data_IF_262535026621
#
_entry.id   IF_262535026621
#
_cell.length_a   1.000
_cell.length_b   1.000
_cell.length_c   1.000
_cell.angle_alpha   90.00
_cell.angle_beta   90.00
_cell.angle_gamma   90.00
#
_symmetry.space_group_name_H-M   'P 1'
#
loop_
_entity.id
_entity.type
_entity.pdbx_description
1 polymer ?
#
# COMPACT_ATOMS: atom_id res chain seq x y z
N UNK A 1 15.91 14.73 8.01
CA UNK A 1 14.88 14.77 7.33
C UNK A 1 14.25 13.22 7.14
N UNK A 2 12.77 13.03 7.82
CA UNK A 2 12.68 11.65 7.89
C UNK A 2 12.47 11.23 6.05
N UNK A 3 12.90 10.16 6.52
CA UNK A 3 13.35 9.17 5.02
C UNK A 3 11.92 7.74 5.03
N UNK A 4 12.13 7.87 3.71
CA UNK A 4 10.74 7.02 2.99
C UNK A 4 10.81 5.95 2.33
N UNK A 5 11.44 4.79 2.46
CA UNK A 5 11.83 4.07 1.69
C UNK A 5 10.75 3.29 0.61
N UNK A 6 10.61 3.38 -0.50
CA UNK A 6 9.56 2.92 -0.93
C UNK A 6 9.95 1.96 -1.89
N UNK A 7 9.33 0.72 -1.84
CA UNK A 7 9.53 -0.73 -2.15
C UNK A 7 9.30 -1.16 -3.47
N UNK A 8 10.37 -1.21 -4.22
CA UNK A 8 10.70 -1.49 -5.48
C UNK A 8 10.44 -2.86 -5.63
N UNK A 9 9.35 -3.37 -6.24
CA UNK A 9 9.21 -5.36 -6.22
C UNK A 9 8.65 -5.13 -7.78
N UNK A 10 9.07 -4.28 -8.94
CA UNK A 10 8.72 -4.24 -10.12
C UNK A 10 7.30 -3.85 -10.52
N UNK A 11 6.63 -3.50 -9.34
CA UNK A 11 5.22 -2.79 -9.47
C UNK A 11 4.92 -1.71 -9.02
N UNK A 12 4.05 -0.37 -9.69
CA UNK A 12 3.59 0.54 -9.05
C UNK A 12 4.30 1.68 -9.51
N UNK A 13 3.84 2.65 -9.99
CA UNK A 13 4.10 4.00 -10.66
C UNK A 13 5.35 4.59 -9.57
N UNK A 14 6.63 4.39 -8.82
CA UNK A 14 7.35 4.58 -8.03
C UNK A 14 8.03 5.69 -8.31
N UNK A 15 8.06 6.18 -9.35
CA UNK A 15 8.84 7.50 -9.75
C UNK A 15 7.95 8.59 -9.64
N UNK A 16 6.64 8.39 -9.95
CA UNK A 16 5.82 9.99 -9.19
C UNK A 16 5.63 9.71 -7.78
N UNK A 17 5.44 8.17 -7.27
CA UNK A 17 5.41 8.39 -5.88
C UNK A 17 6.62 9.21 -5.05
N UNK A 18 7.59 8.32 -5.46
CA UNK A 18 8.75 9.51 -5.13
C UNK A 18 8.88 10.86 -5.18
N UNK A 19 8.23 11.54 -6.53
CA UNK A 19 8.18 13.06 -6.35
C UNK A 19 7.50 13.34 -5.97
N UNK A 20 5.99 12.72 -5.20
CA UNK A 20 5.14 13.27 -4.48
C UNK A 20 5.61 13.21 -2.85
N UNK A 21 6.35 12.33 -2.40
CA UNK A 21 6.71 12.11 -1.37
C UNK A 21 7.59 13.33 -0.95
N UNK A 22 8.81 13.81 -1.93
CA UNK A 22 9.70 14.76 -1.98
C UNK A 22 8.55 16.12 -2.09
N UNK A 23 7.49 15.93 -2.91
CA UNK A 23 7.07 17.59 -2.30
C UNK A 23 6.41 17.79 -1.25
N UNK A 24 5.92 16.32 -0.23
CA UNK A 24 5.64 16.30 0.81
C UNK A 24 6.50 16.76 2.13
N UNK A 25 7.68 16.72 1.70
CA UNK A 25 9.00 17.19 2.38
C UNK A 25 9.37 16.19 2.72
N UNK A 26 9.36 14.79 2.69
CA UNK A 26 10.52 13.89 3.12
C UNK A 26 11.17 13.48 2.23
N UNK A 27 12.55 12.62 2.52
CA UNK A 27 13.18 12.21 1.69
C UNK A 27 12.66 10.51 1.05
N UNK A 28 12.60 10.56 -0.07
CA UNK A 28 12.08 9.31 -0.73
C UNK A 28 13.86 8.55 -0.89
N UNK A 29 13.31 7.12 -1.18
CA UNK A 29 14.62 6.33 -1.01
C UNK A 29 14.14 4.83 -2.28
N UNK A 30 14.06 4.71 -3.20
CA UNK A 30 13.53 3.89 -3.92
C UNK A 30 14.75 2.62 -3.73
N UNK A 31 14.32 1.30 -3.27
CA UNK A 31 14.78 0.32 -3.07
C UNK A 31 14.13 -1.17 -3.14
N UNK A 32 15.07 -2.27 -3.81
CA UNK A 32 14.44 -3.15 -3.67
C UNK A 32 15.33 -3.75 -2.37
N UNK A 33 16.11 -3.56 -1.61
CA UNK A 33 17.10 -3.83 -0.80
C UNK A 33 16.28 -3.65 0.71
N UNK A 34 16.37 -5.21 1.09
CA UNK A 34 15.81 -4.88 2.37
C UNK A 34 16.63 -4.29 3.80
N UNK A 35 18.13 -3.74 3.33
CA UNK A 35 18.75 -3.45 4.38
C UNK A 35 18.44 -1.87 3.75
N UNK A 36 19.01 -1.25 2.76
CA UNK A 36 18.46 -0.06 2.63
C UNK A 36 16.87 0.73 3.09
N UNK A 37 15.77 -0.12 3.34
CA UNK A 37 14.83 0.02 3.42
C UNK A 37 14.49 -0.03 4.67
N UNK A 38 15.61 -1.27 5.69
CA UNK A 38 15.15 -1.43 6.49
C UNK A 38 15.55 0.11 7.53
N UNK A 39 16.32 0.66 6.70
CA UNK A 39 17.39 1.89 7.30
C UNK A 39 16.18 3.32 6.73
N UNK A 40 15.39 3.25 6.33
CA UNK A 40 14.47 4.59 6.45
C UNK A 40 13.35 4.26 7.57
N UNK A 41 12.53 5.78 8.09
CA UNK A 41 11.82 5.63 8.77
C UNK A 41 10.62 4.87 8.70
N UNK A 42 10.12 5.00 7.09
CA UNK A 42 8.45 5.02 6.95
C UNK A 42 8.85 3.96 5.48
N UNK A 43 7.88 3.02 5.84
CA UNK A 43 7.91 1.98 4.09
C UNK A 43 6.65 2.37 4.13
N UNK A 44 6.63 2.75 2.59
CA UNK A 44 5.68 3.27 1.49
C UNK A 44 6.03 1.48 0.36
N UNK A 45 4.17 1.30 0.12
CA UNK A 45 4.35 0.16 -0.25
C UNK A 45 3.45 0.28 -1.76
N UNK A 46 4.11 0.74 -2.98
CA UNK A 46 3.00 1.26 -3.68
C UNK A 46 2.27 -0.04 -4.50
N UNK A 47 1.27 0.13 -5.35
CA UNK A 47 1.18 -1.30 -6.41
C UNK A 47 -0.12 -0.80 -7.19
N UNK A 48 0.48 -1.31 -8.59
CA UNK A 48 -0.61 -1.20 -9.55
C UNK A 48 -0.96 -2.60 -10.34
N UNK A 49 -2.47 -2.80 -10.83
CA UNK A 49 -2.79 -4.16 -11.49
C UNK A 49 -3.24 -5.03 -10.70
N UNK A 50 -3.01 -6.38 -10.90
CA UNK A 50 -3.20 -7.23 -10.06
C UNK A 50 -3.12 -7.97 -9.09
N UNK A 51 -3.97 -8.28 -8.06
CA UNK A 51 -3.25 -8.90 -6.83
C UNK A 51 -2.37 -10.03 -6.65
N UNK A 52 -2.44 -10.89 -7.70
CA UNK A 52 -2.02 -12.64 -8.01
C UNK A 52 -0.41 -12.04 -8.53
N UNK A 53 -0.43 -11.11 -9.26
CA UNK A 53 1.20 -10.81 -9.60
C UNK A 53 1.97 -10.28 -8.60
N UNK A 54 1.38 -9.19 -8.00
CA UNK A 54 2.26 -8.03 -7.03
C UNK A 54 2.40 -9.16 -6.04
N UNK A 55 1.74 -10.18 -5.36
CA UNK A 55 2.20 -10.72 -3.94
C UNK A 55 3.11 -11.84 -4.48
N UNK A 56 3.11 -12.09 -6.21
CA UNK A 56 3.73 -13.36 -6.73
C UNK A 56 5.62 -12.33 -6.56
N UNK A 57 5.75 -11.04 -7.14
CA UNK A 57 6.97 -10.34 -7.18
C UNK A 57 7.20 -9.96 -5.80
N UNK A 58 6.01 -10.05 -5.10
CA UNK A 58 6.96 -9.33 -3.42
C UNK A 58 7.49 -11.24 -2.69
N UNK A 59 7.36 -11.91 -3.17
CA UNK A 59 7.60 -13.53 -2.46
C UNK A 59 8.90 -13.48 -3.64
N UNK A 60 8.80 -13.63 -4.64
CA UNK A 60 9.99 -13.77 -5.31
C UNK A 60 11.35 -12.92 -5.21
N UNK A 61 10.91 -12.34 -4.67
CA UNK A 61 11.97 -10.91 -3.73
C UNK A 61 12.43 -11.47 -2.36
N UNK A 62 11.59 -11.80 -1.99
CA UNK A 62 11.41 -12.27 -0.38
C UNK A 62 11.28 -10.71 0.71
N UNK A 63 10.47 -9.46 -0.30
CA UNK A 63 10.06 -8.67 0.38
C UNK A 63 9.37 -8.77 1.06
N UNK A 64 8.33 -9.62 0.93
CA UNK A 64 6.74 -10.10 1.29
C UNK A 64 7.59 -10.97 3.16
N UNK A 65 8.14 -11.24 3.34
CA UNK A 65 8.51 -11.79 4.90
C UNK A 65 9.72 -10.76 5.47
N UNK A 66 9.76 -9.46 4.37
CA UNK A 66 10.44 -8.62 4.93
C UNK A 66 9.31 -7.22 5.46
N UNK A 67 8.55 -7.24 4.86
CA UNK A 67 7.51 -6.13 4.93
C UNK A 67 6.67 -6.48 6.35
N UNK A 68 5.93 -8.12 6.88
CA UNK A 68 5.69 -8.49 8.08
C UNK A 68 6.88 -8.49 8.98
N UNK A 69 8.17 -8.91 8.89
CA UNK A 69 9.25 -8.12 9.79
C UNK A 69 9.32 -6.83 10.29
N UNK A 70 9.13 -5.69 9.49
CA UNK A 70 9.30 -4.75 9.65
C UNK A 70 7.79 -3.92 10.28
N UNK A 71 6.44 -5.04 10.05
CA UNK A 71 5.35 -4.45 10.99
C UNK A 71 5.43 -4.86 12.41
N UNK A 72 6.06 -5.76 12.47
CA UNK A 72 5.89 -6.24 13.95
C UNK A 72 7.13 -5.71 14.77
N UNK A 73 7.79 -5.29 14.71
CA UNK A 73 8.51 -4.19 14.99
C UNK A 73 8.10 -2.68 14.97
N UNK A 74 7.17 -2.14 14.52
CA UNK A 74 5.94 -1.42 14.82
C UNK A 74 6.52 -0.17 14.01
N UNK A 75 7.42 -0.51 12.75
CA UNK A 75 7.61 0.25 11.40
C UNK A 75 6.58 0.55 10.97
N UNK A 76 6.26 1.82 10.28
CA UNK A 76 5.31 2.40 10.08
C UNK A 76 5.07 2.38 8.06
N UNK A 77 3.90 1.56 7.83
CA UNK A 77 4.03 0.96 6.79
C UNK A 77 2.63 1.43 6.04
N UNK A 78 2.93 2.18 4.78
CA UNK A 78 1.80 3.06 4.31
C UNK A 78 1.86 2.10 2.81
N UNK A 79 0.42 1.49 3.04
CA UNK A 79 0.00 1.19 1.23
C UNK A 79 -1.12 1.85 0.19
N UNK A 80 -0.30 1.78 -0.46
CA UNK A 80 -0.87 2.98 -1.69
C UNK A 80 -2.05 2.04 -3.02
N UNK A 81 -3.10 2.31 -3.05
CA UNK A 81 -4.03 1.11 -3.65
C UNK A 81 -3.63 -0.36 -3.88
N UNK A 82 -3.19 -0.64 -4.70
CA UNK A 82 -2.75 -2.10 -4.61
C UNK A 82 -2.27 -2.47 -3.62
N UNK A 83 -0.92 -1.60 -3.01
CA UNK A 83 -0.04 -1.91 -2.06
C UNK A 83 -0.95 -1.90 -1.14
N UNK A 84 -2.00 -1.06 -0.34
CA UNK A 84 -2.54 -1.16 0.75
C UNK A 84 -3.27 -2.59 0.65
N UNK A 85 -3.83 -2.86 -0.57
CA UNK A 85 -4.55 -4.57 -0.48
C UNK A 85 -3.62 -5.62 -0.23
N UNK A 86 -2.60 -5.58 -0.56
CA UNK A 86 -1.80 -6.57 -0.43
C UNK A 86 -1.44 -6.77 0.79
N UNK A 87 -1.95 -5.94 1.91
CA UNK A 87 -1.39 -5.77 4.04
C UNK A 87 -2.23 -6.43 4.34
N UNK A 88 -3.42 -6.41 3.68
CA UNK A 88 -4.36 -7.22 3.88
C UNK A 88 -4.38 -9.13 3.77
N UNK A 89 -5.06 -9.53 4.69
CA UNK A 89 -4.79 -11.30 4.79
C UNK A 89 -4.90 -11.78 3.87
N UNK A 90 -6.18 -11.68 2.72
CA UNK A 90 -6.45 -12.15 1.60
C UNK A 90 -7.08 -11.52 0.64
N UNK A 91 -7.07 -12.02 -1.04
CA UNK A 91 -8.02 -11.35 -2.02
C UNK A 91 -8.31 -12.46 -2.97
N UNK A 92 -9.68 -11.74 -2.82
CA UNK A 92 -10.60 -13.25 -4.72
C UNK A 92 -10.09 -12.73 -5.62
N UNK A 93 -9.33 -11.77 -6.01
CA UNK A 93 -8.79 -11.43 -7.40
C UNK A 93 -7.37 -12.18 -7.98
N UNK A 94 -8.62 -12.51 -9.53
CA UNK A 94 -7.84 -13.71 -9.97
C UNK A 94 -7.51 -15.36 -9.08
N UNK A 95 -8.40 -15.67 -8.15
CA UNK A 95 -8.12 -16.59 -7.52
C UNK A 95 -8.29 -16.55 -6.13
N UNK A 96 -7.77 -17.64 -5.27
CA UNK A 96 -7.75 -16.95 -3.39
C UNK A 96 -6.64 -17.04 -3.18
N UNK A 97 -6.52 -15.66 -3.28
CA UNK A 97 -4.25 -15.28 -2.90
C UNK A 97 -4.24 -14.69 -1.00
N UNK A 98 -3.60 -15.06 -0.85
CA UNK A 98 -2.73 -14.93 0.53
C UNK A 98 -2.22 -13.62 0.19
N UNK A 99 -2.54 -12.80 1.36
CA UNK A 99 -1.89 -11.42 1.33
C UNK A 99 -0.87 -11.63 2.70
N UNK A 100 0.07 -10.38 3.12
CA UNK A 100 0.99 -10.39 3.87
C UNK A 100 -0.02 -10.28 5.35
N UNK A 101 -1.44 -10.34 5.00
CA UNK A 101 -2.04 -10.47 7.04
C UNK A 101 -1.96 -9.22 7.82
N UNK A 102 -1.12 -8.28 7.55
CA UNK A 102 -0.85 -7.23 8.21
C UNK A 102 -1.82 -6.32 8.88
N UNK A 103 -2.99 -6.14 8.38
CA UNK A 103 -4.27 -5.81 8.35
C UNK A 103 -5.02 -6.56 8.22
N UNK A 104 -6.32 -7.15 9.38
CA UNK A 104 -7.09 -8.37 9.20
C UNK A 104 -8.29 -7.76 8.59
N UNK A 105 -8.54 -8.21 7.34
CA UNK A 105 -9.56 -8.17 6.21
C UNK A 105 -9.44 -8.82 4.69
N UNK A 106 -10.24 -8.95 4.19
CA UNK A 106 -10.63 -10.19 2.96
C UNK A 106 -10.75 -9.20 1.75
N UNK A 107 -10.05 -9.12 0.88
CA UNK A 107 -10.36 -8.33 -0.55
C UNK A 107 -11.67 -8.68 -0.84
N UNK A 108 -12.19 -8.75 -1.40
CA UNK A 108 -13.52 -8.49 -2.57
C UNK A 108 -13.62 -8.27 -3.79
N UNK A 109 -14.35 -8.46 -4.57
CA UNK A 109 -15.01 -7.25 -5.64
C UNK A 109 -16.20 -6.66 -5.36
N UNK A 110 -15.92 -5.74 -5.79
CA UNK A 110 -17.37 -4.85 -5.27
C UNK A 110 -18.55 -5.20 -6.18
N UNK A 111 -19.61 -5.30 -4.95
CA UNK A 111 -20.85 -5.61 -5.33
C UNK A 111 -21.85 -5.24 -6.27
N UNK A 112 -21.93 -4.10 -5.99
CA UNK A 112 -22.82 -3.28 -6.57
C UNK A 112 -22.28 -2.21 -7.68
N UNK A 113 -21.26 -2.21 -7.81
CA UNK A 113 -20.37 -1.50 -9.03
C UNK A 113 -19.37 -2.99 -9.47
N UNK A 114 -19.22 -2.71 -10.85
CA UNK A 114 -18.11 -3.17 -10.90
C UNK A 114 -17.03 -2.65 -10.86
N UNK A 115 -16.50 -1.08 -10.89
CA UNK A 115 -15.71 -0.29 -10.49
C UNK A 115 -15.99 0.86 -10.14
N UNK A 116 -15.04 1.36 -8.92
CA UNK A 116 -15.64 2.38 -8.77
C UNK A 116 -13.80 3.49 -9.14
N UNK A 117 -14.83 4.43 -10.02
CA UNK A 117 -13.48 5.10 -10.66
C UNK A 117 -13.62 6.95 -10.34
N UNK A 118 -13.45 7.50 -10.15
CA UNK A 118 -13.70 8.74 -10.05
C UNK A 118 -13.03 9.54 -8.43
N UNK A 119 -13.39 10.69 -8.50
CA UNK A 119 -13.08 11.56 -7.42
C UNK A 119 -14.54 11.25 -6.06
N UNK A 120 -14.01 10.92 -5.33
CA UNK A 120 -15.02 10.77 -4.05
C UNK A 120 -14.64 11.28 -2.02
N UNK A 121 -14.93 11.98 -1.51
CA UNK A 121 -14.95 12.24 -0.24
C UNK A 121 -14.74 11.10 0.62
N UNK A 122 -13.67 10.98 1.64
CA UNK A 122 -14.06 9.97 2.79
C UNK A 122 -14.40 10.41 3.70
N UNK A 123 -15.02 9.80 4.37
CA UNK A 123 -15.96 9.84 5.80
C UNK A 123 -15.02 8.88 6.89
N UNK A 124 -14.39 9.37 7.97
CA UNK A 124 -13.45 8.58 8.89
C UNK A 124 -14.74 8.41 9.97
N UNK A 125 -15.22 6.84 10.53
CA UNK A 125 -15.71 6.25 10.89
C UNK A 125 -15.18 6.45 12.60
N UNK A 126 -13.79 6.57 12.58
CA UNK A 126 -13.46 6.78 13.89
C UNK A 126 -12.42 8.50 13.79
N UNK A 127 -13.45 9.29 14.75
CA UNK A 127 -13.12 10.84 14.84
C UNK A 127 -11.83 10.83 15.29
N UNK A 128 -11.17 9.79 16.04
CA UNK A 128 -9.81 10.37 16.97
C UNK A 128 -8.44 9.63 15.39
N UNK A 129 -8.88 9.84 14.48
CA UNK A 129 -7.92 8.56 13.73
C UNK A 129 -7.42 10.26 13.29
N UNK A 130 -5.71 9.84 12.88
CA UNK A 130 -4.49 10.62 12.40
C UNK A 130 -5.14 11.04 11.19
N UNK A 131 -5.91 10.72 10.42
CA UNK A 131 -6.38 10.90 9.28
C UNK A 131 -7.43 12.16 9.59
N UNK A 132 -7.74 12.79 10.76
CA UNK A 132 -9.07 13.39 11.23
C UNK A 132 -9.07 14.83 10.11
N UNK A 133 -7.59 15.33 10.13
CA UNK A 133 -7.82 16.35 8.99
C UNK A 133 -8.18 16.18 7.71
N UNK A 134 -8.42 15.41 6.89
CA UNK A 134 -8.76 14.56 5.28
C UNK A 134 -10.11 14.35 5.25
N UNK A 135 -10.74 14.40 6.86
CA UNK A 135 -12.64 13.96 6.48
C UNK A 135 -12.84 14.87 5.53
N UNK A 136 -14.10 14.49 4.96
CA UNK A 136 -14.69 14.96 3.78
C UNK A 136 -13.25 15.58 2.83
N UNK A 137 -12.59 15.46 2.54
CA UNK A 137 -11.53 15.77 1.48
C UNK A 137 -11.81 14.85 0.56
N UNK A 138 -11.99 15.04 -0.59
CA UNK A 138 -11.67 14.30 -2.05
C UNK A 138 -10.41 13.79 -2.17
N UNK A 139 -10.26 12.09 -2.75
CA UNK A 139 -9.72 12.09 -2.89
C UNK A 139 -10.01 10.89 -4.39
N UNK A 140 -9.21 10.60 -5.72
CA UNK A 140 -8.94 10.07 -6.64
C UNK A 140 -9.06 8.29 -6.19
N UNK A 141 -10.50 7.81 -6.93
CA UNK A 141 -10.41 6.00 -6.40
C UNK A 141 -10.65 5.52 -8.46
N UNK A 142 -9.21 4.44 -8.15
CA UNK A 142 -9.76 3.43 -9.01
C UNK A 142 -9.36 2.47 -8.71
N UNK A 143 -10.54 1.50 -8.69
CA UNK A 143 -10.32 0.32 -8.13
C UNK A 143 -12.01 -0.83 -8.53
N UNK A 144 -11.65 -2.27 -8.96
CA UNK A 144 -13.32 -2.66 -8.98
C UNK A 144 -13.11 -4.08 -7.53
N UNK A 145 -11.98 -3.87 -6.66
CA UNK A 145 -11.78 -4.73 -5.32
C UNK A 145 -11.73 -3.77 -4.11
N UNK A 146 -12.34 -4.19 -2.65
CA UNK A 146 -12.40 -3.64 -1.67
C UNK A 146 -12.04 -4.35 -0.50
#
# INVERSE_FOLDING_TARGET
MISVGIVDYGVGNIHSLSKSVRIAGFRPEISSSKELLSKSDIILLPGVGSFSFAIDNLKKSGLDSFIIKQSKINKPIIGICLGMQLLCSNSTEGGINKGLGIIPGKIKRMSNSKFHIGWNSIQLKNKNHFLKRFNNHEFFFNHGYQ
#
